data_IF_208942180496
#
_entry.id   IF_208942180496
#
_cell.length_a   1.000
_cell.length_b   1.000
_cell.length_c   1.000
_cell.angle_alpha   90.00
_cell.angle_beta   90.00
_cell.angle_gamma   90.00
#
_symmetry.space_group_name_H-M   'P 1'
#
loop_
_entity.id
_entity.type
_entity.pdbx_description
1 polymer ?
#
# COMPACT_ATOMS: atom_id res chain seq x y z
N UNK A 1 54.63 13.05 6.18
CA UNK A 1 54.34 13.47 7.64
C UNK A 1 53.67 14.09 8.18
N UNK A 2 52.07 14.04 8.52
CA UNK A 2 51.26 13.89 9.42
C UNK A 2 50.13 13.34 8.63
N UNK A 3 49.63 12.52 9.34
CA UNK A 3 48.18 11.81 8.65
C UNK A 3 48.04 10.84 9.69
N UNK A 4 48.40 11.09 10.85
CA UNK A 4 47.65 10.31 11.87
C UNK A 4 45.68 10.42 12.36
N UNK A 5 45.25 9.57 11.55
CA UNK A 5 43.73 9.47 11.54
C UNK A 5 42.83 9.17 12.77
N UNK A 6 43.61 10.02 13.79
CA UNK A 6 42.99 9.89 15.03
C UNK A 6 41.84 11.31 14.54
N UNK A 7 40.52 10.77 14.97
CA UNK A 7 39.86 12.34 14.96
C UNK A 7 40.56 13.53 15.69
N UNK A 8 40.19 14.56 14.93
CA UNK A 8 40.91 15.70 15.61
C UNK A 8 40.10 16.35 16.65
N UNK A 9 40.81 16.69 18.03
CA UNK A 9 39.95 16.94 19.33
C UNK A 9 38.64 17.67 19.09
N UNK A 10 38.66 18.73 17.96
CA UNK A 10 37.62 19.80 17.63
C UNK A 10 36.67 18.67 17.33
N UNK A 11 36.69 17.32 16.31
CA UNK A 11 35.37 16.48 15.73
C UNK A 11 34.80 16.25 17.58
N UNK A 12 35.57 15.42 18.13
CA UNK A 12 35.09 14.86 19.70
C UNK A 12 34.29 16.16 20.27
N UNK A 13 35.25 17.38 20.61
CA UNK A 13 34.34 18.42 20.95
C UNK A 13 33.21 18.42 20.27
N UNK A 14 33.17 18.23 18.98
CA UNK A 14 32.08 19.34 18.34
C UNK A 14 31.11 17.98 18.17
N UNK A 15 30.62 16.84 18.11
CA UNK A 15 29.65 15.48 18.42
C UNK A 15 29.57 15.53 19.85
N UNK A 16 30.44 15.88 20.86
CA UNK A 16 29.74 15.77 21.85
C UNK A 16 28.74 17.12 22.83
N UNK A 17 29.15 18.48 21.75
CA UNK A 17 28.27 19.74 22.05
C UNK A 17 27.12 19.12 22.66
N UNK A 18 26.20 20.01 23.27
CA UNK A 18 24.98 20.28 23.72
C UNK A 18 23.80 19.78 22.50
N UNK A 19 23.51 20.73 21.53
CA UNK A 19 23.25 20.45 20.62
C UNK A 19 23.03 19.18 19.50
N UNK A 20 24.14 18.34 19.38
CA UNK A 20 24.21 17.01 18.65
C UNK A 20 24.01 16.33 19.83
N UNK A 21 23.87 16.19 21.45
CA UNK A 21 23.58 15.59 22.41
C UNK A 21 22.46 15.34 22.31
N UNK A 22 21.34 16.33 21.95
CA UNK A 22 19.81 16.40 21.84
C UNK A 22 19.80 15.25 20.22
N UNK A 23 20.65 15.37 19.78
CA UNK A 23 20.26 14.48 18.53
C UNK A 23 20.72 12.84 18.62
N UNK A 24 21.97 12.65 18.72
CA UNK A 24 22.73 11.57 18.89
C UNK A 24 22.26 10.75 20.00
N UNK A 25 22.56 8.99 19.58
CA UNK A 25 22.02 8.54 20.89
C UNK A 25 23.45 8.02 21.83
N UNK A 26 24.69 9.08 21.60
CA UNK A 26 25.77 8.44 21.22
C UNK A 26 26.97 9.38 22.16
N UNK A 27 27.72 9.42 22.74
CA UNK A 27 29.09 10.21 23.22
C UNK A 27 29.74 9.39 22.48
N UNK A 28 30.73 10.69 21.77
CA UNK A 28 32.01 10.07 20.99
C UNK A 28 33.01 9.81 21.77
N UNK A 29 33.99 8.63 21.63
CA UNK A 29 35.14 8.80 22.23
C UNK A 29 36.45 8.86 21.98
N UNK A 30 36.11 8.55 20.78
CA UNK A 30 37.98 8.90 19.25
C UNK A 30 37.47 7.56 17.97
N UNK A 31 38.21 7.85 17.77
CA UNK A 31 38.00 7.00 16.78
C UNK A 31 39.32 5.69 16.96
N UNK A 32 39.45 4.56 16.93
CA UNK A 32 40.00 3.20 17.01
C UNK A 32 40.41 2.53 15.50
N UNK A 33 41.31 1.68 15.26
CA UNK A 33 41.72 0.64 14.37
C UNK A 33 41.46 -0.62 14.97
N UNK A 34 40.84 -1.58 13.85
CA UNK A 34 40.73 -2.72 14.48
C UNK A 34 42.33 -3.56 13.87
N UNK A 35 42.97 -4.43 14.69
CA UNK A 35 44.30 -5.51 14.59
C UNK A 35 43.94 -6.42 14.92
N UNK A 36 43.55 -7.71 14.31
CA UNK A 36 42.92 -7.81 12.89
C UNK A 36 41.97 -6.79 12.72
N UNK A 37 41.20 -6.60 11.20
CA UNK A 37 39.95 -6.52 11.08
C UNK A 37 38.88 -7.08 11.49
N UNK A 38 37.93 -6.14 12.54
CA UNK A 38 36.73 -7.02 12.48
C UNK A 38 35.27 -7.04 11.76
N UNK A 39 34.32 -7.24 11.84
CA UNK A 39 32.89 -7.79 11.10
C UNK A 39 32.07 -6.93 12.05
N UNK A 40 30.76 -6.98 10.89
CA UNK A 40 29.73 -6.72 11.84
C UNK A 40 28.90 -7.95 12.16
N UNK A 41 28.44 -8.11 13.43
CA UNK A 41 27.62 -9.50 13.68
C UNK A 41 26.12 -8.79 13.90
N UNK A 42 25.90 -9.61 12.62
CA UNK A 42 24.74 -9.81 11.83
C UNK A 42 24.03 -11.04 12.33
N UNK A 43 24.70 -11.82 12.59
CA UNK A 43 24.37 -13.89 12.85
C UNK A 43 22.75 -13.80 13.46
N UNK A 44 21.85 -13.90 13.34
CA UNK A 44 20.91 -14.11 14.00
C UNK A 44 20.12 -13.09 14.83
N UNK A 45 20.43 -11.57 14.23
CA UNK A 45 20.17 -10.40 13.93
C UNK A 45 18.30 -9.92 14.05
N UNK A 46 18.00 -10.03 15.13
CA UNK A 46 16.07 -10.22 14.86
C UNK A 46 15.69 -9.02 14.52
N UNK A 47 16.30 -7.95 14.59
CA UNK A 47 15.83 -6.44 14.23
C UNK A 47 15.21 -6.25 12.95
N UNK A 48 14.12 -5.26 13.00
CA UNK A 48 13.54 -5.14 12.07
C UNK A 48 14.37 -4.87 10.80
N UNK A 49 15.46 -4.20 10.82
CA UNK A 49 16.19 -3.38 9.99
C UNK A 49 16.80 -4.59 8.98
N UNK A 50 16.79 -5.42 9.51
CA UNK A 50 17.52 -6.95 8.84
C UNK A 50 16.74 -7.52 8.69
N UNK A 51 15.47 -7.48 8.59
CA UNK A 51 13.81 -8.28 8.30
C UNK A 51 14.03 -8.76 6.67
N UNK A 52 13.80 -8.18 5.71
CA UNK A 52 14.33 -8.07 4.83
C UNK A 52 15.60 -8.89 4.41
N UNK A 53 16.66 -8.80 4.82
CA UNK A 53 18.06 -9.67 4.48
C UNK A 53 17.71 -11.02 4.85
N UNK A 54 17.09 -11.49 5.97
CA UNK A 54 16.48 -12.81 6.43
C UNK A 54 16.00 -13.87 5.42
N UNK A 55 14.80 -12.92 4.46
CA UNK A 55 14.35 -13.71 3.65
C UNK A 55 14.76 -13.75 2.09
N UNK A 56 15.75 -12.85 2.06
CA UNK A 56 17.00 -12.98 0.38
C UNK A 56 18.04 -13.91 0.92
N UNK A 57 17.90 -14.48 1.69
CA UNK A 57 19.43 -15.88 2.25
C UNK A 57 20.41 -14.90 2.91
N UNK A 58 20.33 -13.93 4.01
CA UNK A 58 21.18 -13.67 5.30
C UNK A 58 21.07 -12.33 4.84
N UNK A 59 21.96 -12.04 6.03
CA UNK A 59 23.37 -10.89 6.19
C UNK A 59 24.42 -10.99 6.25
N UNK A 60 24.62 -12.42 5.61
CA UNK A 60 25.84 -12.81 4.98
C UNK A 60 26.96 -12.40 4.47
N UNK A 61 26.91 -11.30 3.26
CA UNK A 61 27.61 -11.30 2.35
C UNK A 61 28.41 -9.52 3.31
N UNK A 62 27.37 -8.73 3.90
CA UNK A 62 27.55 -8.03 5.12
C UNK A 62 28.25 -7.91 6.60
N UNK A 63 28.00 -9.22 6.82
CA UNK A 63 28.98 -9.75 8.12
C UNK A 63 30.16 -10.28 7.78
N UNK A 64 30.90 -10.66 6.10
CA UNK A 64 32.24 -11.08 5.81
C UNK A 64 32.79 -9.81 5.19
N UNK A 65 32.11 -8.28 5.69
CA UNK A 65 32.78 -7.14 4.65
C UNK A 65 34.00 -6.58 6.43
N UNK A 66 35.17 -6.66 6.07
CA UNK A 66 36.07 -5.97 6.86
C UNK A 66 35.92 -4.68 7.52
N UNK A 67 36.13 -4.27 8.74
CA UNK A 67 36.01 -2.90 9.30
C UNK A 67 37.46 -2.97 9.81
N UNK A 68 37.94 -1.75 9.75
CA UNK A 68 39.04 -1.27 9.83
C UNK A 68 39.50 -0.59 11.15
N UNK A 69 38.30 0.73 10.57
CA UNK A 69 38.61 1.42 11.84
C UNK A 69 36.87 1.80 12.30
N UNK A 70 36.74 2.57 13.41
CA UNK A 70 35.08 3.16 14.12
C UNK A 70 35.40 3.84 15.06
N UNK A 71 34.12 4.66 15.19
CA UNK A 71 34.29 5.27 16.34
C UNK A 71 33.93 4.71 17.25
N UNK A 72 34.56 4.85 18.56
CA UNK A 72 34.44 4.12 19.88
C UNK A 72 33.33 5.38 20.21
N UNK A 73 32.15 4.93 20.83
CA UNK A 73 31.11 5.40 21.28
C UNK A 73 30.71 4.85 22.51
N UNK A 74 30.16 5.54 23.45
CA UNK A 74 29.69 5.06 24.44
C UNK A 74 27.92 5.66 24.41
N UNK A 75 26.89 4.57 23.74
CA UNK A 75 25.19 4.63 23.89
C UNK A 75 24.60 5.30 25.42
N UNK A 76 24.22 5.82 24.98
CA UNK A 76 22.75 6.09 26.05
C UNK A 76 22.08 5.55 27.13
N UNK A 77 21.92 4.76 25.92
CA UNK A 77 21.23 3.40 26.84
C UNK A 77 22.04 1.63 25.53
N UNK A 78 22.11 0.88 26.40
CA UNK A 78 22.15 -0.26 26.13
C UNK A 78 21.38 -0.76 24.65
N UNK A 79 20.07 -0.86 24.96
CA UNK A 79 19.15 -1.57 24.22
C UNK A 79 18.80 -0.27 23.11
N UNK A 80 19.72 0.44 22.77
CA UNK A 80 19.79 0.80 21.44
C UNK A 80 20.65 0.40 20.69
N UNK A 81 21.43 -0.34 20.82
CA UNK A 81 22.46 -0.88 20.10
C UNK A 81 21.56 -1.91 19.03
N UNK A 82 22.15 -1.73 18.04
CA UNK A 82 21.05 -2.88 16.83
C UNK A 82 22.09 -3.71 17.05
N UNK A 83 23.12 -3.36 16.48
CA UNK A 83 23.97 -4.08 15.66
C UNK A 83 25.27 -3.87 16.25
N UNK A 84 26.66 -5.15 16.44
CA UNK A 84 28.01 -5.09 17.36
C UNK A 84 28.75 -5.21 16.50
N UNK A 85 29.96 -5.22 16.60
CA UNK A 85 31.41 -5.47 15.88
C UNK A 85 31.44 -7.10 16.73
N UNK A 86 32.30 -7.69 15.69
CA UNK A 86 33.26 -8.77 16.62
C UNK A 86 33.77 -9.34 17.17
N UNK A 87 34.33 -7.76 17.61
CA UNK A 87 35.38 -7.95 18.85
C UNK A 87 35.48 -7.90 19.96
N UNK A 88 36.15 -8.22 21.05
CA UNK A 88 36.35 -9.08 22.13
C UNK A 88 35.41 -8.34 23.44
N UNK A 89 35.30 -6.61 23.04
CA UNK A 89 34.36 -5.71 23.63
C UNK A 89 33.12 -5.96 23.37
N UNK A 90 32.45 -6.73 21.89
CA UNK A 90 31.16 -6.35 21.29
C UNK A 90 30.88 -4.91 21.21
N UNK A 91 31.98 -4.34 20.80
CA UNK A 91 32.00 -2.48 20.38
C UNK A 91 30.19 -2.19 19.32
N UNK A 92 29.93 -1.34 19.85
CA UNK A 92 28.51 -0.93 19.52
C UNK A 92 28.49 -0.74 17.97
N UNK A 93 28.50 -1.22 16.78
CA UNK A 93 28.04 -0.88 14.99
C UNK A 93 26.92 0.28 15.24
N UNK A 94 25.76 -0.24 14.90
CA UNK A 94 25.02 1.02 14.62
C UNK A 94 23.91 0.42 15.92
N UNK A 95 23.57 1.84 15.93
CA UNK A 95 22.74 2.36 17.36
C UNK A 95 21.66 3.05 17.00
N UNK A 96 20.37 2.64 17.66
CA UNK A 96 19.05 3.96 17.33
C UNK A 96 18.94 4.66 18.47
N UNK A 97 17.86 5.85 18.40
CA UNK A 97 17.01 6.25 18.94
C UNK A 97 15.93 6.66 18.30
N UNK A 98 14.66 6.63 19.07
CA UNK A 98 13.67 7.16 19.19
C UNK A 98 13.56 9.23 19.00
N UNK A 99 13.63 9.56 18.21
CA UNK A 99 13.54 11.37 18.78
C UNK A 99 12.35 11.87 17.88
N UNK A 100 11.38 11.79 19.05
CA UNK A 100 9.56 12.60 18.76
C UNK A 100 9.29 10.95 18.10
N UNK A 101 8.90 12.01 16.96
CA UNK A 101 8.19 11.03 15.56
C UNK A 101 9.20 10.46 14.43
N UNK A 102 10.49 11.36 15.13
CA UNK A 102 11.55 10.70 14.22
C UNK A 102 12.44 9.31 14.71
N UNK A 103 13.21 9.31 13.66
CA UNK A 103 14.27 8.17 14.19
C UNK A 103 15.71 8.47 13.69
N UNK A 104 16.61 8.52 14.68
CA UNK A 104 18.04 8.84 14.63
C UNK A 104 18.93 6.91 14.26
N UNK A 105 19.99 6.67 13.56
CA UNK A 105 21.04 6.01 13.23
C UNK A 105 21.74 6.18 13.27
N UNK A 106 22.80 5.42 14.11
CA UNK A 106 24.19 5.83 13.49
C UNK A 106 24.89 4.73 13.78
N UNK A 107 25.47 4.25 12.59
CA UNK A 107 26.69 4.07 11.93
C UNK A 107 27.96 4.62 12.39
N UNK A 108 29.08 3.65 13.10
CA UNK A 108 29.72 3.87 13.70
C UNK A 108 31.16 3.81 13.30
N UNK A 109 30.65 2.99 11.65
CA UNK A 109 32.37 3.10 10.67
C UNK A 109 31.96 3.93 9.20
N UNK A 110 33.02 4.19 8.94
CA UNK A 110 32.42 4.70 7.19
C UNK A 110 31.94 3.88 6.08
N UNK A 111 30.88 4.32 5.22
CA UNK A 111 30.52 3.75 4.47
C UNK A 111 31.42 4.26 3.06
N UNK A 112 32.29 4.57 3.00
CA UNK A 112 33.24 5.46 1.85
C UNK A 112 34.58 4.73 1.56
N UNK A 113 34.86 5.18 0.25
CA UNK A 113 36.41 4.20 -0.25
C UNK A 113 37.55 4.81 0.39
N UNK A 114 37.43 5.32 1.07
CA UNK A 114 38.48 6.00 2.08
C UNK A 114 38.99 5.01 3.30
N UNK A 115 38.28 3.72 3.06
CA UNK A 115 39.34 2.77 3.83
C UNK A 115 38.61 2.64 5.29
N UNK A 116 37.73 3.03 5.90
CA UNK A 116 36.99 2.62 7.42
C UNK A 116 36.90 0.94 6.97
N UNK A 117 35.76 0.47 6.64
CA UNK A 117 35.12 -0.36 6.08
C UNK A 117 35.11 -0.65 4.45
N UNK A 118 35.11 -2.17 4.45
CA UNK A 118 34.39 -2.15 2.95
C UNK A 118 33.22 -2.69 2.82
N UNK A 119 32.64 -2.21 3.34
CA UNK A 119 31.01 -2.31 3.42
C UNK A 119 29.93 -1.87 1.60
N UNK A 120 30.64 -0.65 1.88
CA UNK A 120 30.28 -0.45 0.34
C UNK A 120 30.73 -1.65 -1.03
N UNK A 121 31.80 -2.80 -0.73
CA UNK A 121 32.37 -3.65 -1.64
C UNK A 121 31.31 -5.32 -1.71
N UNK A 122 29.83 -4.96 -0.46
CA UNK A 122 29.22 -5.94 -0.47
C UNK A 122 28.11 -6.15 -1.12
N UNK A 123 28.42 -5.28 -2.76
CA UNK A 123 27.79 -5.72 -3.95
C UNK A 123 26.32 -5.56 -3.73
N UNK A 124 25.47 -6.24 -4.04
CA UNK A 124 23.87 -6.04 -3.87
C UNK A 124 23.06 -6.59 -2.45
N UNK A 125 23.87 -7.00 -1.31
CA UNK A 125 23.25 -6.87 0.00
C UNK A 125 23.93 -5.28 0.33
N UNK A 126 24.80 -4.71 -0.24
CA UNK A 126 25.07 -3.00 0.47
C UNK A 126 24.05 -2.82 -0.07
N UNK A 127 23.51 -2.55 -1.13
CA UNK A 127 22.18 -1.79 -1.77
C UNK A 127 20.68 -2.19 -1.26
N UNK A 128 20.86 -3.58 -1.00
CA UNK A 128 19.79 -3.94 0.02
C UNK A 128 19.82 -2.81 1.54
N UNK A 129 21.06 -2.87 1.88
CA UNK A 129 21.03 -2.14 3.42
C UNK A 129 21.07 -0.67 3.29
N UNK A 130 21.19 0.04 1.88
CA UNK A 130 20.89 1.04 1.98
C UNK A 130 19.51 1.16 1.72
N UNK A 131 18.59 0.47 0.96
CA UNK A 131 17.02 0.74 0.63
C UNK A 131 17.15 0.23 1.67
N UNK A 132 16.96 -0.36 2.95
CA UNK A 132 16.20 -1.26 3.58
C UNK A 132 16.52 0.01 5.49
N UNK A 133 17.61 0.50 5.24
CA UNK A 133 18.03 1.67 6.55
C UNK A 133 17.24 3.16 6.23
N UNK A 134 16.90 2.99 4.31
CA UNK A 134 16.08 4.19 4.24
C UNK A 134 14.76 4.16 4.18
N UNK A 135 14.12 2.80 4.08
CA UNK A 135 12.73 2.39 4.75
C UNK A 135 12.22 2.56 5.88
N UNK A 136 13.50 1.96 6.94
CA UNK A 136 13.40 1.40 8.46
C UNK A 136 13.07 3.49 8.78
N UNK A 137 14.13 4.15 8.66
CA UNK A 137 13.96 5.90 8.92
C UNK A 137 12.61 6.63 8.32
N UNK A 138 12.51 5.86 7.30
CA UNK A 138 10.94 6.96 6.84
C UNK A 138 9.73 6.35 7.25
N UNK A 139 10.30 4.75 7.57
CA UNK A 139 9.14 4.12 8.34
C UNK A 139 8.98 3.99 9.98
N UNK A 140 8.58 5.45 10.23
CA UNK A 140 8.15 6.22 11.33
C UNK A 140 6.73 5.51 11.43
N UNK A 141 6.28 4.89 12.41
CA UNK A 141 4.91 4.16 12.41
C UNK A 141 3.98 5.97 12.41
N UNK A 142 4.07 6.38 11.19
CA UNK A 142 3.36 7.46 10.69
C UNK A 142 1.97 6.74 10.61
N UNK A 143 0.95 7.08 10.79
CA UNK A 143 -0.06 6.19 10.31
C UNK A 143 -0.48 6.80 8.90
N UNK A 144 -1.09 6.09 8.10
CA UNK A 144 -0.92 6.33 6.59
C UNK A 144 -2.02 7.02 6.34
N UNK A 145 -1.28 8.02 5.57
CA UNK A 145 -1.70 9.72 5.80
C UNK A 145 -2.61 9.77 4.27
N UNK A 146 -2.91 8.85 3.40
CA UNK A 146 -3.44 9.17 2.14
C UNK A 146 -3.89 7.92 2.06
N UNK A 147 -5.31 7.82 2.19
CA UNK A 147 -6.87 7.21 1.97
C UNK A 147 -7.69 7.65 0.49
N UNK A 148 -8.69 6.45 -0.11
CA UNK A 148 -9.40 6.37 -0.85
C UNK A 148 -10.93 6.80 -0.19
N UNK A 149 -11.40 7.59 -0.85
CA UNK A 149 -13.07 7.56 -0.91
C UNK A 149 -13.94 6.47 -0.51
N UNK A 150 -13.97 5.81 0.54
CA UNK A 150 -15.33 4.96 0.99
C UNK A 150 -14.15 3.89 1.98
N UNK A 151 -12.58 4.40 1.86
CA UNK A 151 -11.93 3.31 2.96
C UNK A 151 -11.65 3.88 4.42
N UNK A 152 -12.02 2.56 5.19
CA UNK A 152 -11.85 3.13 6.84
C UNK A 152 -10.69 3.62 7.13
N UNK A 153 -10.53 4.80 7.77
CA UNK A 153 -9.07 5.45 7.93
C UNK A 153 -8.87 4.61 9.50
N UNK A 154 -7.67 4.37 9.54
CA UNK A 154 -7.20 4.26 10.41
C UNK A 154 -5.91 4.66 11.45
N UNK A 155 -6.42 4.93 12.54
CA UNK A 155 -5.13 5.80 13.68
C UNK A 155 -4.99 5.42 14.68
N UNK A 156 -3.56 5.00 14.93
CA UNK A 156 -2.72 4.53 15.98
C UNK A 156 -1.50 5.59 16.48
N UNK A 157 -1.79 5.28 17.80
CA UNK A 157 -1.54 6.60 18.76
C UNK A 157 -0.28 5.87 19.29
N UNK A 158 1.13 6.25 19.49
CA UNK A 158 2.18 5.16 19.97
C UNK A 158 2.10 4.55 21.25
N UNK A 159 2.70 3.34 21.59
CA UNK A 159 2.41 2.81 22.50
C UNK A 159 2.52 3.23 23.84
N UNK A 160 4.04 3.98 23.99
CA UNK A 160 4.11 4.84 25.08
C UNK A 160 3.10 6.18 25.29
N UNK A 161 2.31 6.47 24.24
CA UNK A 161 1.63 7.58 24.83
C UNK A 161 0.08 7.08 26.22
N UNK A 162 -0.25 7.90 26.23
CA UNK A 162 -1.09 7.92 27.30
C UNK A 162 -2.54 7.64 26.39
N UNK A 163 -3.43 6.75 26.70
CA UNK A 163 -4.76 6.31 25.52
C UNK A 163 -6.18 7.42 25.88
N UNK A 164 -5.90 7.94 24.57
CA UNK A 164 -6.75 9.40 24.65
C UNK A 164 -8.56 8.65 24.87
N UNK A 165 -9.36 9.62 25.37
CA UNK A 165 -10.41 9.01 25.54
C UNK A 165 -11.15 9.09 24.89
N UNK A 166 -11.18 10.96 24.24
CA UNK A 166 -11.99 10.83 22.68
C UNK A 166 -10.93 11.96 21.44
N UNK A 167 -11.48 11.46 20.40
CA UNK A 167 -10.84 12.60 19.79
C UNK A 167 -11.92 13.54 18.99
N UNK A 168 -11.56 14.65 18.64
CA UNK A 168 -12.26 15.52 17.75
C UNK A 168 -11.95 15.32 16.41
N UNK A 169 -12.41 14.87 15.46
CA UNK A 169 -12.17 14.56 13.95
C UNK A 169 -12.90 15.85 13.13
N UNK A 170 -12.19 16.83 12.61
CA UNK A 170 -12.44 17.80 11.45
C UNK A 170 -12.58 16.97 10.43
N UNK A 171 -14.06 17.63 9.53
CA UNK A 171 -14.05 16.95 8.01
C UNK A 171 -13.91 17.91 7.16
N UNK A 172 -13.39 17.67 5.78
CA UNK A 172 -13.58 18.40 4.69
C UNK A 172 -14.50 19.73 4.83
N UNK A 173 -15.78 19.10 4.94
CA UNK A 173 -16.95 20.36 5.01
C UNK A 173 -17.35 20.68 6.23
N UNK A 174 -16.25 21.30 6.84
CA UNK A 174 -15.49 21.79 8.15
C UNK A 174 -16.87 21.52 9.68
N UNK A 175 -17.31 20.49 9.21
CA UNK A 175 -17.89 19.64 10.72
C UNK A 175 -17.09 18.87 11.86
N UNK A 176 -17.00 19.01 13.13
CA UNK A 176 -16.80 18.87 14.20
C UNK A 176 -17.41 17.34 14.36
N UNK A 177 -17.03 16.02 14.62
CA UNK A 177 -17.21 14.71 15.20
C UNK A 177 -16.75 14.22 16.26
N UNK A 178 -17.25 13.95 17.40
CA UNK A 178 -16.16 13.22 18.27
C UNK A 178 -16.25 11.68 18.41
N UNK A 179 -15.05 11.02 18.15
CA UNK A 179 -14.86 9.93 18.24
C UNK A 179 -14.24 9.20 19.56
N UNK A 180 -15.35 8.83 19.85
CA UNK A 180 -15.16 7.71 21.27
C UNK A 180 -13.87 6.85 21.17
N UNK A 181 -12.83 6.63 21.94
CA UNK A 181 -12.14 5.58 22.08
C UNK A 181 -12.54 4.66 23.35
N UNK A 182 -12.59 3.31 22.33
CA UNK A 182 -12.70 1.51 23.33
C UNK A 182 -11.49 2.43 24.58
N UNK A 183 -11.93 1.65 25.93
CA UNK A 183 -10.71 1.54 26.77
C UNK A 183 -9.67 0.48 26.26
N UNK A 184 -8.39 0.63 26.62
CA UNK A 184 -7.50 -0.89 26.24
C UNK A 184 -7.20 -0.28 24.49
N UNK A 185 -8.00 0.08 23.75
CA UNK A 185 -7.40 0.33 22.20
C UNK A 185 -6.03 0.91 22.39
N UNK A 186 -5.15 1.04 21.15
CA UNK A 186 -4.73 1.22 20.60
C UNK A 186 -4.73 1.94 19.26
N UNK A 187 -5.86 1.87 18.58
CA UNK A 187 -6.36 2.31 17.33
C UNK A 187 -7.85 2.99 17.51
N UNK A 188 -8.15 3.45 16.46
CA UNK A 188 -9.49 4.51 16.51
C UNK A 188 -9.61 4.08 15.03
N UNK A 189 -10.54 3.80 14.43
CA UNK A 189 -11.07 3.40 13.10
C UNK A 189 -12.24 5.19 12.99
N UNK A 190 -12.09 5.43 11.78
CA UNK A 190 -12.72 6.31 11.29
C UNK A 190 -13.53 6.92 10.68
N UNK A 191 -14.90 6.87 10.95
CA UNK A 191 -15.80 6.16 10.54
C UNK A 191 -16.44 7.64 9.11
N UNK A 192 -17.02 7.11 8.56
CA UNK A 192 -17.72 7.85 6.94
C UNK A 192 -17.12 8.70 6.78
N UNK A 193 -15.38 8.17 6.26
CA UNK A 193 -14.35 8.47 5.13
C UNK A 193 -15.16 9.00 3.82
N UNK A 194 -16.04 9.12 2.96
CA UNK A 194 -16.52 9.36 1.93
C UNK A 194 -16.59 10.82 1.43
N UNK A 195 -16.15 11.63 2.17
CA UNK A 195 -16.01 13.07 1.62
C UNK A 195 -14.42 13.00 0.98
N UNK A 196 -14.40 13.18 -0.12
CA UNK A 196 -12.94 13.97 -0.62
C UNK A 196 -12.22 14.94 0.32
N UNK A 197 -10.92 15.31 0.61
CA UNK A 197 -10.59 16.39 1.33
C UNK A 197 -9.41 15.53 2.54
N UNK A 198 -8.82 16.88 3.79
CA UNK A 198 -8.24 16.77 4.54
C UNK A 198 -9.36 16.65 5.68
N UNK A 199 -8.79 15.50 6.12
CA UNK A 199 -9.31 15.07 7.57
C UNK A 199 -8.30 15.78 8.51
N UNK A 200 -8.80 16.25 9.75
CA UNK A 200 -7.58 16.12 10.81
C UNK A 200 -8.33 15.85 12.37
N UNK A 201 -7.52 15.29 12.93
CA UNK A 201 -7.89 14.38 14.20
C UNK A 201 -7.22 15.26 15.08
N UNK A 202 -7.77 16.21 15.88
CA UNK A 202 -7.37 16.60 17.11
C UNK A 202 -7.29 15.51 18.79
N UNK A 203 -6.56 15.36 18.96
CA UNK A 203 -6.49 14.73 20.64
C UNK A 203 -7.22 15.79 21.79
N UNK A 204 -8.37 15.83 22.13
CA UNK A 204 -8.68 17.23 23.31
C UNK A 204 -9.02 16.08 24.33
N UNK A 205 -8.22 15.22 25.20
CA UNK A 205 -8.07 14.82 25.99
C UNK A 205 -7.30 15.20 27.30
N UNK A 206 -6.29 16.06 26.83
CA UNK A 206 -5.04 16.80 27.73
C UNK A 206 -5.36 18.21 27.24
N UNK A 207 -5.34 19.03 28.27
CA UNK A 207 -5.35 20.87 28.11
C UNK A 207 -3.88 21.04 27.89
N UNK A 208 -2.91 20.21 28.04
CA UNK A 208 -1.39 20.62 28.02
C UNK A 208 -1.07 20.70 27.10
N UNK A 209 -1.43 19.16 26.24
CA UNK A 209 -0.66 19.15 24.26
C UNK A 209 -2.15 18.84 23.30
N UNK A 210 -2.23 19.70 22.99
CA UNK A 210 -3.14 19.41 21.67
C UNK A 210 -2.13 18.83 20.63
N UNK A 211 -2.26 17.44 20.41
CA UNK A 211 -1.83 16.86 19.43
C UNK A 211 -2.88 16.92 18.23
N UNK A 212 -2.44 17.75 17.13
CA UNK A 212 -3.09 16.69 15.78
C UNK A 212 -2.72 16.22 14.73
N UNK A 213 -3.38 14.97 14.48
CA UNK A 213 -2.95 14.90 13.25
C UNK A 213 -3.93 14.72 12.15
N UNK A 214 -3.62 14.60 11.08
CA UNK A 214 -3.96 14.81 9.35
C UNK A 214 -3.53 13.61 8.47
N UNK A 215 -5.00 13.66 7.71
CA UNK A 215 -4.48 12.71 6.78
C UNK A 215 -6.21 13.21 5.74
N UNK A 216 -5.64 12.48 4.37
CA UNK A 216 -6.42 12.81 3.13
C UNK A 216 -7.40 11.55 2.91
N UNK A 217 -8.35 11.95 2.28
CA UNK A 217 -9.45 10.88 1.49
C UNK A 217 -9.43 11.69 0.13
N UNK A 218 -9.02 10.75 -0.97
CA UNK A 218 -8.57 10.97 -2.40
C UNK A 218 -9.63 10.42 -3.01
N UNK A 219 -9.96 10.70 -4.43
CA UNK A 219 -10.69 10.44 -5.35
C UNK A 219 -10.19 8.75 -5.82
N UNK A 220 -11.02 8.06 -6.20
CA UNK A 220 -10.04 6.76 -6.69
C UNK A 220 -9.38 7.24 -8.23
N UNK A 221 -8.10 6.66 -8.81
CA UNK A 221 -7.46 7.81 -9.83
C UNK A 221 -8.04 6.90 -11.34
N UNK A 222 -9.05 5.27 -10.63
CA UNK A 222 -9.66 5.33 -11.93
C UNK A 222 -10.70 5.75 -12.34
N UNK A 223 -11.22 6.63 -11.83
CA UNK A 223 -12.28 7.94 -11.92
C UNK A 223 -11.76 8.70 -12.90
N UNK A 224 -10.53 9.49 -12.88
CA UNK A 224 -10.05 9.86 -13.97
C UNK A 224 -9.59 9.61 -14.96
N UNK A 225 -9.62 8.07 -15.72
CA UNK A 225 -8.95 7.73 -16.36
C UNK A 225 -10.43 7.76 -17.84
N UNK A 226 -10.15 8.50 -18.58
CA UNK A 226 -10.82 8.35 -19.70
C UNK A 226 -10.81 7.74 -20.92
N UNK A 227 -9.92 7.02 -20.96
CA UNK A 227 -9.73 5.41 -21.43
C UNK A 227 -10.78 5.44 -22.46
N UNK A 228 -11.50 4.99 -23.28
CA UNK A 228 -13.24 4.18 -23.42
C UNK A 228 -13.04 2.83 -23.17
N UNK A 229 -13.86 2.36 -22.63
CA UNK A 229 -14.07 1.20 -21.90
C UNK A 229 -14.23 0.08 -23.12
N UNK A 230 -12.93 -1.28 -22.97
CA UNK A 230 -13.06 -2.28 -23.83
C UNK A 230 -14.52 -3.31 -23.56
N UNK A 231 -14.80 -3.65 -24.70
CA UNK A 231 -15.55 -4.40 -25.14
C UNK A 231 -15.52 -6.09 -23.75
N UNK A 232 -14.43 -6.45 -23.23
CA UNK A 232 -14.09 -7.42 -22.76
C UNK A 232 -14.61 -6.85 -20.90
N UNK A 233 -14.40 -5.59 -20.96
CA UNK A 233 -14.42 -5.21 -19.37
C UNK A 233 -16.49 -4.46 -19.40
N UNK A 234 -16.97 -4.24 -20.23
CA UNK A 234 -18.49 -4.29 -20.67
C UNK A 234 -18.85 -5.78 -20.42
N UNK A 235 -18.23 -6.57 -20.81
CA UNK A 235 -18.77 -8.16 -20.79
C UNK A 235 -18.85 -8.72 -19.45
N UNK A 236 -17.66 -8.12 -18.94
CA UNK A 236 -17.75 -8.17 -17.37
C UNK A 236 -18.87 -7.52 -16.16
N UNK A 237 -19.02 -5.80 -16.94
CA UNK A 237 -19.96 -5.79 -15.47
C UNK A 237 -21.33 -6.04 -15.79
N UNK A 238 -21.84 -6.13 -17.59
CA UNK A 238 -23.00 -5.77 -17.64
C UNK A 238 -23.39 -7.37 -17.97
N UNK A 239 -22.67 -8.30 -18.49
CA UNK A 239 -22.93 -9.76 -18.88
C UNK A 239 -22.93 -10.32 -20.06
N UNK A 240 -21.80 -10.93 -20.91
CA UNK A 240 -21.75 -10.89 -22.47
C UNK A 240 -23.39 -11.49 -23.17
N UNK A 241 -23.64 -10.65 -23.87
CA UNK A 241 -25.24 -10.45 -24.89
C UNK A 241 -25.93 -10.34 -24.18
N UNK A 242 -25.95 -9.41 -22.69
CA UNK A 242 -26.81 -8.46 -22.15
C UNK A 242 -26.84 -7.03 -22.35
N UNK A 243 -25.97 -6.24 -23.57
CA UNK A 243 -26.10 -5.13 -24.20
C UNK A 243 -25.48 -5.08 -25.31
N UNK A 244 -25.93 -4.31 -26.33
CA UNK A 244 -25.68 -4.18 -27.94
C UNK A 244 -24.78 -2.63 -27.97
N UNK A 245 -23.54 -2.61 -28.22
CA UNK A 245 -22.90 -1.20 -28.29
C UNK A 245 -22.98 -1.27 -30.11
N UNK A 246 -23.58 0.51 -30.22
CA UNK A 246 -23.72 0.98 -31.48
C UNK A 246 -23.08 2.54 -31.31
N UNK A 247 -21.81 2.46 -32.62
CA UNK A 247 -21.31 3.26 -32.98
C UNK A 247 -21.96 4.38 -33.57
N UNK A 248 -22.89 4.46 -34.55
CA UNK A 248 -23.26 5.13 -35.22
C UNK A 248 -25.04 5.61 -34.78
N UNK A 249 -25.44 6.25 -35.03
CA UNK A 249 -26.60 7.46 -35.27
C UNK A 249 -28.14 6.08 -35.77
N UNK A 250 -27.80 5.63 -37.25
CA UNK A 250 -28.42 4.77 -37.72
C UNK A 250 -28.70 3.54 -36.83
N UNK A 251 -27.47 3.07 -36.35
CA UNK A 251 -27.82 1.88 -35.46
C UNK A 251 -28.11 1.62 -34.24
N UNK A 252 -28.13 2.99 -33.97
CA UNK A 252 -28.79 2.99 -32.30
C UNK A 252 -30.37 3.07 -32.49
N UNK A 253 -30.89 4.37 -33.57
CA UNK A 253 -32.69 3.88 -34.03
C UNK A 253 -33.06 2.52 -34.00
N UNK A 254 -31.75 1.68 -35.30
CA UNK A 254 -32.47 0.41 -35.40
C UNK A 254 -32.67 -0.49 -33.98
N UNK A 255 -31.41 -0.31 -32.99
CA UNK A 255 -31.78 -1.28 -31.77
C UNK A 255 -32.52 -0.95 -30.62
N UNK A 256 -32.96 0.21 -31.12
CA UNK A 256 -34.10 0.88 -29.91
C UNK A 256 -35.66 0.12 -30.61
N UNK A 257 -35.57 0.45 -31.74
CA UNK A 257 -37.21 0.01 -32.30
C UNK A 257 -37.11 -1.32 -32.13
N UNK A 258 -36.12 -2.48 -32.73
CA UNK A 258 -36.48 -3.53 -31.85
C UNK A 258 -36.83 -4.05 -30.36
N UNK A 259 -35.93 -3.23 -29.54
CA UNK A 259 -36.06 -2.78 -28.33
C UNK A 259 -37.41 -2.89 -27.66
N UNK A 260 -37.98 -1.51 -28.47
CA UNK A 260 -39.00 -1.34 -27.70
C UNK A 260 -40.29 -1.59 -28.03
N UNK A 261 -40.36 -2.28 -29.72
CA UNK A 261 -41.56 -2.40 -30.50
C UNK A 261 -41.98 -4.24 -30.10
N UNK A 262 -41.01 -4.47 -29.87
CA UNK A 262 -40.71 -6.39 -29.89
C UNK A 262 -40.69 -6.63 -31.44
N UNK A 263 -40.66 -7.84 -31.19
CA UNK A 263 -40.64 -8.86 -32.66
C UNK A 263 -41.99 -8.53 -32.87
N UNK A 264 -42.17 -8.00 -33.98
CA UNK A 264 -43.81 -8.44 -34.71
C UNK A 264 -44.36 -10.00 -34.95
N UNK A 265 -44.94 -10.67 -33.74
CA UNK A 265 -45.18 -12.20 -34.16
C UNK A 265 -46.11 -12.29 -35.15
N UNK A 266 -46.82 -10.85 -35.25
CA UNK A 266 -48.12 -11.11 -36.14
C UNK A 266 -47.73 -11.71 -37.53
N UNK A 267 -47.03 -11.24 -38.27
CA UNK A 267 -47.04 -12.04 -39.70
C UNK A 267 -46.55 -13.30 -39.76
N UNK A 268 -45.62 -13.78 -38.67
CA UNK A 268 -45.55 -15.07 -38.04
C UNK A 268 -46.78 -15.88 -37.81
N UNK A 269 -47.72 -15.64 -37.03
CA UNK A 269 -48.89 -15.86 -36.85
C UNK A 269 -50.10 -15.96 -38.54
N UNK A 270 -49.74 -14.81 -38.64
CA UNK A 270 -50.74 -14.57 -39.75
C UNK A 270 -50.50 -15.65 -41.03
N UNK A 271 -49.30 -15.94 -41.34
CA UNK A 271 -48.35 -17.19 -42.30
C UNK A 271 -48.57 -18.24 -41.98
N UNK A 272 -48.63 -18.74 -40.03
CA UNK A 272 -48.77 -20.02 -39.80
C UNK A 272 -50.90 -20.68 -39.96
N UNK A 273 -51.71 -19.27 -39.51
CA UNK A 273 -52.82 -19.68 -40.19
C UNK A 273 -53.23 -19.61 -41.59
N UNK A 274 -52.30 -18.81 -42.30
CA UNK A 274 -52.56 -19.42 -43.57
C UNK A 274 -52.14 -20.56 -44.36
N UNK A 275 -51.19 -20.99 -43.59
CA UNK A 275 -50.58 -22.46 -43.77
C UNK A 275 -51.75 -23.47 -43.73
N UNK A 276 -51.94 -23.19 -42.08
CA UNK A 276 -53.36 -24.62 -41.68
C UNK A 276 -54.83 -24.49 -42.54
N UNK A 277 -55.16 -23.10 -43.18
CA UNK A 277 -56.11 -22.76 -43.89
C UNK A 277 -55.50 -23.93 -45.07
N UNK A 278 -54.24 -23.55 -45.55
CA UNK A 278 -54.57 -24.37 -47.35
C UNK A 278 -54.57 -25.53 -46.90
N UNK A 279 -53.52 -26.05 -45.30
CA UNK A 279 -54.22 -27.65 -45.48
C UNK A 279 -55.08 -28.00 -45.11
N UNK A 280 -55.89 -27.48 -44.48
CA UNK A 280 -57.43 -28.11 -44.07
C UNK A 280 -58.36 -27.70 -45.85
N UNK A 281 -58.53 -26.76 -46.12
CA UNK A 281 -58.65 -26.71 -47.75
C UNK A 281 -58.42 -28.24 -48.37
N UNK A 282 -56.84 -28.26 -48.85
CA UNK A 282 -56.42 -29.57 -49.06
C UNK A 282 -57.19 -30.60 -48.67
N UNK A 283 -57.31 -30.94 -46.96
CA UNK A 283 -57.65 -31.93 -46.54
C UNK A 283 -59.04 -32.28 -46.95
N UNK A 284 -59.59 -31.19 -47.38
CA UNK A 284 -61.33 -31.00 -47.92
C UNK A 284 -61.79 -30.95 -49.03
N UNK A 285 -60.89 -30.85 -49.94
CA UNK A 285 -60.86 -31.43 -51.42
C UNK A 285 -60.47 -33.10 -51.49
N UNK A 286 -59.84 -33.52 -50.86
CA UNK A 286 -58.84 -34.64 -50.76
C UNK A 286 -60.47 -35.76 -50.40
N UNK A 287 -60.87 -35.36 -49.15
CA UNK A 287 -62.00 -36.13 -48.63
C UNK A 287 -63.24 -36.41 -49.42
N UNK A 288 -63.90 -34.82 -49.96
CA UNK A 288 -64.78 -34.91 -50.44
C UNK A 288 -65.27 -35.72 -51.96
N UNK A 289 -64.21 -35.74 -52.44
CA UNK A 289 -64.70 -36.82 -53.74
C UNK A 289 -64.49 -37.94 -53.71
N UNK A 290 -64.80 -38.34 -52.16
CA UNK A 290 -64.75 -39.87 -52.13
C UNK A 290 -66.50 -40.42 -51.77
N UNK A 291 -67.19 -39.28 -51.72
CA UNK A 291 -68.60 -39.01 -51.09
C UNK A 291 -69.76 -38.73 -51.67
N UNK A 292 -69.45 -38.30 -53.46
CA UNK A 292 -69.68 -37.84 -54.16
C UNK A 292 -71.01 -39.54 -54.70
N UNK A 293 -72.30 -40.21 -54.34
CA UNK A 293 -72.18 -40.94 -54.62
C UNK A 293 -72.91 -40.67 -56.40
N UNK A 294 -72.63 -42.09 -57.29
CA UNK A 294 -73.30 -41.33 -58.76
C UNK A 294 -74.91 -41.89 -58.62
N UNK A 295 -75.56 -40.74 -58.94
CA UNK A 295 -77.28 -40.96 -59.94
C UNK A 295 -76.67 -40.71 -61.45
N UNK A 296 -76.68 -41.97 -61.80
CA UNK A 296 -77.33 -42.99 -62.96
C UNK A 296 -78.50 -43.25 -63.13
N UNK A 297 -79.08 -42.47 -63.81
CA UNK A 297 -80.21 -42.93 -64.60
C UNK A 297 -80.98 -44.45 -64.48
N UNK A 298 -81.57 -44.97 -63.80
CA UNK A 298 -82.59 -46.15 -64.73
C UNK A 298 -84.41 -46.40 -64.50
N UNK A 299 -84.63 -45.93 -65.40
CA UNK A 299 -86.50 -45.88 -65.55
C UNK A 299 -87.89 -45.27 -64.76
#
# INVERSE_FOLDING_TARGET
MGSDGDAPESTIVSFNSRPAQELLPVELLGSLKFIPPEFLDLEHNEHALFSYFQDLGGTGELSNMEVNRYWRVEPENPDQVIARYTDARHSPAIIERNLGRGKVVVLTTGIDAQGWSQLLYARWSYLAFADQLTRYLIRTRANRTNYLAGEVAIYQWPATATTPESFLLRTPDLKQLPIEVKQGAHQVSIPDTRIVGHYELIDNSSNITRSSSGFSMNVNPAESNFRPISNQELDQILGAERYSMTRDMEGLKRTIRTGRLGVEIFPILVTLLLAVFCLEHFTANYFYEIDQPSEESTS
#
